data_IF_463869073552
#
_entry.id   IF_463869073552
#
_cell.length_a   1.000
_cell.length_b   1.000
_cell.length_c   1.000
_cell.angle_alpha   90.00
_cell.angle_beta   90.00
_cell.angle_gamma   90.00
#
_symmetry.space_group_name_H-M   'P 1'
#
loop_
_entity.id
_entity.type
_entity.pdbx_description
1 polymer ?
#
# COMPACT_ATOMS: atom_id res chain seq x y z
N UNK A 1 25.55 -54.22 -18.24
CA UNK A 1 24.75 -53.26 -19.34
C UNK A 1 25.36 -52.09 -19.18
N UNK A 2 26.36 -51.66 -19.86
CA UNK A 2 27.05 -50.55 -19.56
C UNK A 2 26.87 -49.24 -20.01
N UNK A 3 26.44 -48.24 -19.90
CA UNK A 3 25.82 -47.27 -20.82
C UNK A 3 26.76 -46.26 -20.67
N UNK A 4 27.65 -45.82 -21.51
CA UNK A 4 28.35 -44.72 -21.63
C UNK A 4 27.83 -44.01 -22.49
N UNK A 5 27.78 -42.31 -21.69
CA UNK A 5 27.16 -41.10 -22.11
C UNK A 5 28.63 -40.74 -22.96
N UNK A 6 28.26 -40.19 -24.20
CA UNK A 6 29.81 -39.19 -24.98
C UNK A 6 29.49 -37.48 -24.13
N UNK A 7 30.79 -37.41 -24.10
CA UNK A 7 30.60 -35.65 -23.96
C UNK A 7 30.79 -35.32 -24.78
N UNK A 8 29.95 -34.12 -24.73
CA UNK A 8 29.96 -32.73 -25.52
C UNK A 8 30.77 -31.67 -25.62
N UNK A 9 31.22 -31.34 -26.67
CA UNK A 9 32.74 -30.53 -26.95
C UNK A 9 32.26 -28.65 -26.43
N UNK A 10 33.47 -28.37 -25.72
CA UNK A 10 33.91 -26.74 -25.41
C UNK A 10 33.08 -25.96 -26.67
N UNK A 11 33.04 -25.19 -26.27
CA UNK A 11 31.81 -23.87 -27.02
C UNK A 11 33.17 -22.75 -26.98
N UNK A 12 33.48 -22.73 -28.10
CA UNK A 12 34.58 -21.18 -28.33
C UNK A 12 34.67 -20.31 -27.83
N UNK A 13 34.63 -19.08 -27.26
CA UNK A 13 34.50 -18.15 -26.23
C UNK A 13 35.24 -16.84 -27.53
N UNK A 14 34.44 -16.32 -28.19
CA UNK A 14 34.54 -15.24 -29.18
C UNK A 14 34.33 -13.62 -27.97
N UNK A 15 35.95 -13.72 -27.80
CA UNK A 15 36.43 -12.04 -27.52
C UNK A 15 35.71 -10.82 -28.23
N UNK A 16 34.94 -10.29 -27.65
CA UNK A 16 34.66 -9.09 -28.54
C UNK A 16 35.56 -8.07 -28.15
N UNK A 17 36.74 -7.25 -28.94
CA UNK A 17 37.40 -6.52 -28.50
C UNK A 17 36.66 -5.07 -29.03
N UNK A 18 36.54 -4.45 -27.11
CA UNK A 18 35.59 -3.06 -27.62
C UNK A 18 36.71 -2.30 -27.91
N UNK A 19 36.36 -1.73 -28.87
CA UNK A 19 36.90 -0.39 -29.49
C UNK A 19 36.59 0.74 -28.46
N UNK A 20 38.07 0.98 -27.89
CA UNK A 20 37.75 2.72 -26.55
C UNK A 20 37.35 4.29 -28.16
N UNK A 21 36.09 4.26 -28.20
CA UNK A 21 35.70 5.77 -28.27
C UNK A 21 36.09 6.54 -27.33
N UNK A 22 36.71 7.78 -27.36
CA UNK A 22 37.23 8.81 -26.65
C UNK A 22 36.22 9.70 -26.85
N UNK A 23 35.63 10.55 -25.74
CA UNK A 23 34.94 11.87 -25.71
C UNK A 23 33.57 11.59 -25.64
N UNK A 24 32.86 11.24 -24.39
CA UNK A 24 31.26 11.29 -23.94
C UNK A 24 32.06 12.02 -22.75
N UNK A 25 31.82 12.94 -22.51
CA UNK A 25 31.60 14.53 -21.19
C UNK A 25 30.66 13.45 -20.10
N UNK A 26 31.21 12.92 -19.16
CA UNK A 26 30.71 12.38 -18.45
C UNK A 26 29.56 13.17 -17.37
N UNK A 27 28.28 13.23 -18.01
CA UNK A 27 27.69 13.83 -17.44
C UNK A 27 27.15 13.58 -15.86
N UNK A 28 27.57 14.67 -15.13
CA UNK A 28 27.91 14.27 -12.92
C UNK A 28 26.16 14.66 -13.27
N UNK A 29 26.30 13.31 -12.25
CA UNK A 29 25.12 12.81 -12.17
C UNK A 29 24.13 13.73 -11.04
N UNK A 30 23.30 14.15 -11.85
CA UNK A 30 22.33 15.14 -10.86
C UNK A 30 21.95 14.45 -9.41
N UNK A 31 22.45 15.32 -8.27
CA UNK A 31 22.36 14.78 -7.04
C UNK A 31 20.87 13.87 -6.53
N UNK A 32 20.85 12.67 -6.11
CA UNK A 32 19.90 11.96 -5.64
C UNK A 32 18.75 12.82 -4.92
N UNK A 33 17.53 13.15 -5.47
CA UNK A 33 16.79 13.78 -5.05
C UNK A 33 16.18 13.59 -3.22
N UNK A 34 17.19 13.52 -2.37
CA UNK A 34 16.76 13.19 -1.19
C UNK A 34 15.39 12.91 -0.88
N UNK A 35 14.78 11.54 -1.06
CA UNK A 35 13.54 11.48 -0.35
C UNK A 35 13.21 11.29 0.91
N UNK A 36 12.92 12.13 1.53
CA UNK A 36 12.80 12.61 2.97
C UNK A 36 11.47 10.98 2.84
N UNK A 37 11.77 9.92 3.99
CA UNK A 37 11.14 8.91 5.00
C UNK A 37 10.00 9.80 5.18
N UNK A 38 8.78 8.83 4.40
CA UNK A 38 7.51 9.44 4.68
C UNK A 38 7.26 8.50 5.39
N UNK A 39 6.48 8.78 6.80
CA UNK A 39 5.92 8.74 8.19
C UNK A 39 4.60 8.10 7.63
N UNK A 40 4.56 6.64 7.74
CA UNK A 40 2.98 5.81 7.85
C UNK A 40 2.50 5.70 9.00
N UNK A 41 1.56 5.78 9.32
CA UNK A 41 0.41 6.37 10.78
C UNK A 41 -1.19 6.01 10.44
N UNK A 42 -1.55 6.00 11.43
CA UNK A 42 -2.78 6.06 11.69
C UNK A 42 -3.22 6.51 12.96
N UNK A 43 -4.02 7.86 12.73
CA UNK A 43 -4.04 8.97 13.40
C UNK A 43 -5.26 9.54 13.61
N UNK A 44 -5.90 10.10 14.87
CA UNK A 44 -6.87 11.15 14.52
C UNK A 44 -6.98 11.98 13.18
N UNK A 45 -8.07 11.98 12.82
CA UNK A 45 -8.03 12.80 11.51
C UNK A 45 -8.46 14.33 12.30
N UNK A 46 -7.48 15.30 11.39
CA UNK A 46 -7.83 16.76 11.85
C UNK A 46 -9.95 16.91 11.73
N UNK A 47 -10.20 16.37 12.36
CA UNK A 47 -11.40 16.43 12.15
C UNK A 47 -12.08 16.95 13.42
N UNK A 48 -13.31 18.12 13.41
CA UNK A 48 -14.38 17.76 14.48
C UNK A 48 -14.83 16.72 15.12
N UNK A 49 -15.41 15.69 14.08
CA UNK A 49 -16.21 14.57 14.67
C UNK A 49 -15.49 13.80 15.09
N UNK A 50 -15.54 13.46 16.66
CA UNK A 50 -15.40 12.47 17.57
C UNK A 50 -15.13 11.17 17.10
N UNK A 51 -13.90 10.52 17.38
CA UNK A 51 -13.69 9.03 17.18
C UNK A 51 -13.76 8.70 15.47
N UNK A 52 -13.17 9.62 14.32
CA UNK A 52 -12.75 9.29 13.17
C UNK A 52 -11.14 8.82 13.37
N UNK A 53 -10.58 8.12 12.81
CA UNK A 53 -9.16 7.85 12.78
C UNK A 53 -9.01 7.85 11.25
N UNK A 54 -7.84 8.52 10.53
CA UNK A 54 -7.38 8.29 9.08
C UNK A 54 -6.15 7.31 8.89
N UNK A 55 -5.99 7.23 8.17
CA UNK A 55 -4.11 6.68 7.65
C UNK A 55 -4.00 7.73 6.90
N UNK A 56 -2.45 7.69 7.33
CA UNK A 56 -1.50 8.65 6.94
C UNK A 56 -0.12 8.22 6.40
N UNK A 57 0.23 8.71 5.29
CA UNK A 57 -0.01 10.01 4.46
C UNK A 57 -1.06 9.47 3.53
N UNK A 58 -2.30 10.70 3.05
CA UNK A 58 -2.75 10.80 2.20
C UNK A 58 -2.91 10.25 0.49
N UNK A 59 -3.85 9.70 -0.28
CA UNK A 59 -3.56 9.46 -1.32
C UNK A 59 -4.16 10.75 -2.77
N UNK A 60 -3.18 10.86 -3.32
CA UNK A 60 -3.72 12.22 -4.04
C UNK A 60 -4.77 11.84 -5.76
N UNK A 61 -6.09 12.40 -5.33
CA UNK A 61 -6.87 12.42 -6.17
C UNK A 61 -7.34 13.43 -6.89
N UNK A 62 -8.22 13.73 -7.87
CA UNK A 62 -8.61 14.43 -8.52
C UNK A 62 -9.31 15.70 -7.92
N UNK A 63 -9.72 15.09 -6.62
CA UNK A 63 -10.37 16.19 -5.70
C UNK A 63 -9.19 16.85 -4.60
N UNK A 64 -8.72 16.11 -4.85
CA UNK A 64 -7.17 16.23 -3.60
C UNK A 64 -7.12 15.55 -2.56
N UNK A 65 -6.69 15.49 -1.43
CA UNK A 65 -6.02 14.29 -0.64
C UNK A 65 -7.23 13.17 -0.22
N UNK A 66 -6.75 12.07 -0.16
CA UNK A 66 -8.33 11.19 0.35
C UNK A 66 -7.52 10.70 1.17
N UNK A 67 -7.97 10.14 2.67
CA UNK A 67 -7.62 9.03 3.46
C UNK A 67 -8.89 8.25 3.88
N UNK A 68 -8.24 6.99 4.10
CA UNK A 68 -8.97 5.53 4.22
C UNK A 68 -9.13 6.05 5.71
N UNK A 69 -10.64 5.91 6.35
CA UNK A 69 -10.54 6.50 8.14
C UNK A 69 -11.72 5.20 8.36
N UNK A 70 -12.00 4.86 9.93
CA UNK A 70 -12.92 4.48 10.46
C UNK A 70 -13.43 5.26 11.12
N UNK A 71 -14.97 5.37 11.65
CA UNK A 71 -15.70 6.18 12.52
C UNK A 71 -16.04 5.37 13.58
N UNK A 72 -16.14 5.90 14.72
CA UNK A 72 -16.45 4.99 16.12
C UNK A 72 -17.97 5.80 16.64
N UNK A 73 -18.83 4.35 16.30
CA UNK A 73 -19.84 5.24 17.05
C UNK A 73 -20.45 5.44 18.53
N UNK A 74 -18.69 4.59 19.49
CA UNK A 74 -18.89 4.35 20.92
C UNK A 74 -20.02 3.35 21.42
N UNK A 75 -20.40 2.80 21.14
CA UNK A 75 -21.37 1.36 21.29
C UNK A 75 -20.84 0.13 20.68
N UNK A 76 -19.38 0.03 20.54
CA UNK A 76 -18.66 -0.90 20.68
C UNK A 76 -18.71 -0.90 19.04
N UNK A 77 -19.78 -0.16 17.61
CA UNK A 77 -19.35 -0.54 16.64
C UNK A 77 -18.90 0.28 15.56
N UNK A 78 -18.09 0.55 14.33
CA UNK A 78 -17.49 1.27 14.00
C UNK A 78 -17.85 1.53 12.45
N UNK A 79 -17.52 2.14 11.27
CA UNK A 79 -18.16 2.23 9.88
C UNK A 79 -16.77 2.84 9.00
N UNK A 80 -16.28 2.19 8.10
CA UNK A 80 -15.47 2.24 6.99
C UNK A 80 -15.31 3.68 6.33
N UNK A 81 -14.77 4.27 5.91
CA UNK A 81 -15.39 4.98 4.55
C UNK A 81 -13.94 6.19 3.99
N UNK A 82 -14.24 7.12 3.14
CA UNK A 82 -13.14 7.77 2.59
C UNK A 82 -13.24 9.01 3.48
N UNK A 83 -11.99 9.76 4.18
CA UNK A 83 -11.90 11.11 4.63
C UNK A 83 -11.47 12.37 3.41
N UNK A 84 -11.60 13.57 3.12
CA UNK A 84 -11.36 14.70 2.79
C UNK A 84 -11.15 15.61 3.78
N UNK A 85 -9.50 16.00 4.26
CA UNK A 85 -8.91 17.13 4.77
C UNK A 85 -9.16 18.50 4.47
N UNK A 86 -9.28 18.33 2.99
CA UNK A 86 -9.85 20.06 2.02
C UNK A 86 -11.23 20.11 2.94
N UNK A 87 -12.45 19.21 2.81
CA UNK A 87 -13.80 19.49 2.83
C UNK A 87 -14.12 19.12 4.55
N UNK A 88 -13.05 18.51 4.94
CA UNK A 88 -13.63 17.87 6.21
C UNK A 88 -14.56 16.60 6.14
N UNK A 89 -14.85 15.94 5.13
CA UNK A 89 -16.42 15.62 5.16
C UNK A 89 -15.95 13.78 5.07
N UNK A 90 -16.88 13.19 5.32
CA UNK A 90 -16.47 12.02 5.79
C UNK A 90 -17.59 10.94 4.88
N UNK A 91 -17.58 10.02 3.84
CA UNK A 91 -17.65 9.59 2.87
C UNK A 91 -18.36 8.21 3.62
N UNK A 92 -18.98 7.10 4.39
CA UNK A 92 -19.05 5.85 5.04
C UNK A 92 -19.55 4.87 3.80
N UNK A 93 -18.12 3.99 3.05
CA UNK A 93 -18.64 2.88 2.31
C UNK A 93 -18.90 1.81 3.11
N UNK A 94 -19.32 1.73 4.22
CA UNK A 94 -19.65 0.57 4.90
C UNK A 94 -20.69 1.38 6.02
N UNK A 95 -21.90 0.45 6.21
CA UNK A 95 -22.49 0.08 7.18
C UNK A 95 -21.72 0.16 8.97
N UNK A 96 -22.78 0.78 10.14
CA UNK A 96 -21.68 -0.02 11.10
C UNK A 96 -21.89 -1.28 11.34
N UNK A 97 -20.59 -1.67 11.53
CA UNK A 97 -20.11 -3.06 11.53
C UNK A 97 -20.13 -3.39 13.01
N UNK A 98 -19.90 -4.30 13.61
CA UNK A 98 -19.40 -4.88 15.10
C UNK A 98 -18.11 -4.44 15.13
N UNK A 99 -17.52 -4.04 16.33
CA UNK A 99 -16.01 -3.99 16.79
C UNK A 99 -15.43 -4.88 17.12
N UNK A 100 -14.65 -5.98 16.43
CA UNK A 100 -13.91 -7.30 16.98
C UNK A 100 -12.87 -6.36 17.87
N UNK A 101 -11.66 -5.97 17.27
CA UNK A 101 -10.64 -5.80 18.34
C UNK A 101 -10.77 -3.90 17.91
N UNK A 102 -9.90 -2.48 18.28
CA UNK A 102 -9.75 -1.52 18.73
C UNK A 102 -8.39 -1.02 18.33
N UNK A 103 -7.74 -1.27 17.51
CA UNK A 103 -6.08 -0.79 17.24
C UNK A 103 -5.96 -0.85 15.87
N UNK A 104 -4.59 -0.02 16.33
CA UNK A 104 -4.19 0.45 14.33
C UNK A 104 -3.73 -0.97 14.55
N UNK A 105 -3.56 -1.61 13.17
CA UNK A 105 -3.03 -1.90 12.33
C UNK A 105 -2.27 -1.62 11.66
N UNK A 106 -0.99 -1.65 11.19
CA UNK A 106 0.36 -1.66 10.61
C UNK A 106 0.89 -2.66 10.42
N UNK A 107 0.78 -3.54 9.31
CA UNK A 107 1.66 -4.67 8.81
C UNK A 107 2.61 -4.86 7.76
N UNK A 108 3.52 -4.69 7.99
CA UNK A 108 4.87 -4.25 7.26
C UNK A 108 4.68 -5.06 5.84
N UNK A 109 4.16 -6.17 5.57
CA UNK A 109 4.07 -6.55 4.11
C UNK A 109 3.00 -7.57 4.36
N UNK A 110 1.95 -7.23 3.40
CA UNK A 110 0.45 -8.10 3.21
C UNK A 110 0.67 -8.15 1.46
N UNK A 111 0.14 -9.74 1.36
CA UNK A 111 -0.09 -9.36 0.07
C UNK A 111 -1.24 -9.21 -0.39
N UNK A 112 -1.66 -8.79 -1.47
CA UNK A 112 -2.78 -8.74 -1.85
C UNK A 112 -2.96 -9.45 -3.04
N UNK A 113 -4.50 -9.52 -3.62
CA UNK A 113 -4.86 -10.86 -4.51
C UNK A 113 -4.27 -10.41 -5.96
N UNK A 114 -3.52 -9.45 -6.42
CA UNK A 114 -3.28 -9.26 -7.60
C UNK A 114 -1.63 -9.47 -7.38
N UNK A 115 -1.26 -10.56 -6.32
CA UNK A 115 0.04 -10.67 -6.10
C UNK A 115 1.23 -9.69 -5.68
N UNK A 116 0.85 -8.44 -5.43
CA UNK A 116 1.65 -7.26 -4.90
C UNK A 116 1.63 -7.33 -3.55
N UNK A 117 2.96 -7.11 -2.79
CA UNK A 117 3.24 -6.95 -1.38
C UNK A 117 3.66 -5.44 -1.22
N UNK A 118 3.09 -5.07 -0.13
CA UNK A 118 2.90 -3.63 0.43
C UNK A 118 3.04 -3.67 2.15
N UNK A 119 2.95 -2.67 2.69
CA UNK A 119 3.05 -2.18 3.92
C UNK A 119 1.19 -1.75 4.14
N UNK A 120 0.31 -2.54 5.02
CA UNK A 120 -0.86 -2.38 4.96
C UNK A 120 -1.07 -1.68 6.48
N UNK A 121 -2.04 -0.60 6.47
CA UNK A 121 -1.92 0.25 7.66
C UNK A 121 -3.72 0.45 7.53
N UNK A 122 -4.42 0.58 8.71
CA UNK A 122 -5.62 0.77 8.96
C UNK A 122 -6.00 0.69 10.31
N UNK A 123 -7.34 1.22 10.81
CA UNK A 123 -7.70 1.31 12.09
C UNK A 123 -9.13 0.46 12.65
N UNK A 124 -8.85 -0.35 13.49
CA UNK A 124 -10.13 -1.32 13.83
C UNK A 124 -10.14 -1.93 13.13
N UNK A 125 -10.31 -3.58 13.60
CA UNK A 125 -11.00 -5.09 13.21
C UNK A 125 -12.51 -4.88 12.84
N UNK A 126 -13.25 -4.99 11.93
CA UNK A 126 -14.45 -4.93 11.96
C UNK A 126 -15.29 -6.53 11.16
N UNK A 127 -16.04 -6.70 12.11
CA UNK A 127 -17.04 -8.11 11.48
C UNK A 127 -18.18 -7.95 10.72
N UNK A 128 -17.49 -8.35 9.05
CA UNK A 128 -18.13 -7.90 8.00
C UNK A 128 -18.41 -9.40 7.38
N UNK A 129 -19.58 -9.46 6.60
CA UNK A 129 -20.03 -10.60 5.76
C UNK A 129 -19.27 -11.55 5.05
N UNK A 130 -17.59 -10.54 4.68
CA UNK A 130 -16.31 -11.41 4.45
C UNK A 130 -15.34 -12.35 5.58
N UNK A 131 -15.88 -11.58 6.75
CA UNK A 131 -15.22 -12.23 8.01
C UNK A 131 -14.85 -11.16 8.72
N UNK A 132 -13.79 -11.22 9.77
CA UNK A 132 -12.61 -10.12 10.50
C UNK A 132 -11.75 -9.48 9.26
N UNK A 133 -12.24 -8.14 9.25
CA UNK A 133 -11.61 -7.14 8.23
C UNK A 133 -11.24 -5.79 8.42
N UNK A 134 -9.83 -5.00 7.85
CA UNK A 134 -9.73 -3.52 8.12
C UNK A 134 -9.74 -3.22 6.68
N UNK A 135 -10.71 -2.04 6.77
CA UNK A 135 -10.54 -1.30 5.55
C UNK A 135 -9.14 -0.18 5.99
N UNK A 136 -8.55 -0.93 4.67
CA UNK A 136 -7.20 -0.43 4.86
C UNK A 136 -6.48 0.03 3.95
N UNK A 137 -5.17 0.40 3.62
CA UNK A 137 -4.37 1.52 2.79
C UNK A 137 -3.39 0.62 2.66
N UNK A 138 -2.63 0.35 1.63
CA UNK A 138 -1.42 -0.69 0.99
C UNK A 138 -0.82 0.90 0.84
N UNK A 139 0.50 0.54 1.13
CA UNK A 139 2.06 1.21 0.62
C UNK A 139 2.75 0.36 -0.29
N UNK A 140 3.25 1.28 -1.44
CA UNK A 140 4.50 0.74 -1.60
C UNK A 140 5.08 1.86 -3.10
N UNK A 141 6.49 1.81 -2.53
CA UNK A 141 7.42 2.89 -3.66
C UNK A 141 6.74 4.30 -3.69
N UNK A 142 6.58 4.80 -2.70
CA UNK A 142 5.50 6.23 -2.78
C UNK A 142 4.75 6.48 -3.41
N UNK A 143 3.78 5.23 -3.19
CA UNK A 143 2.38 5.23 -3.94
C UNK A 143 1.72 4.51 -2.97
N UNK A 144 0.04 4.91 -2.64
CA UNK A 144 -0.28 3.56 -2.33
C UNK A 144 -2.17 3.42 -3.00
N UNK A 145 -2.82 2.53 -2.46
CA UNK A 145 -4.56 2.33 -2.42
C UNK A 145 -5.23 1.69 -1.50
N UNK A 146 -6.16 1.85 -1.76
CA UNK A 146 -7.17 1.42 -1.03
C UNK A 146 -7.76 0.15 -1.02
N UNK A 147 -8.14 -0.50 -0.28
CA UNK A 147 -8.78 -1.86 0.26
C UNK A 147 -9.07 -2.64 1.45
N UNK A 148 -8.92 -3.84 1.63
CA UNK A 148 -10.13 -4.57 2.91
C UNK A 148 -8.82 -5.41 2.91
N UNK A 149 -8.29 -5.01 3.51
CA UNK A 149 -7.47 -6.35 4.74
C UNK A 149 -8.13 -8.10 5.22
N UNK A 150 -8.87 -8.53 4.92
CA UNK A 150 -8.86 -9.55 5.77
C UNK A 150 -8.30 -10.56 5.90
N UNK A 151 -8.33 -11.03 7.56
CA UNK A 151 -7.80 -11.87 8.38
C UNK A 151 -7.93 -13.38 7.85
N UNK A 152 -9.16 -13.46 7.47
CA UNK A 152 -9.56 -14.94 7.18
C UNK A 152 -8.62 -15.22 6.23
N UNK A 153 -8.62 -14.82 5.23
CA UNK A 153 -7.61 -15.22 4.08
C UNK A 153 -6.13 -14.86 4.38
N UNK A 154 -5.80 -14.01 5.13
CA UNK A 154 -4.59 -13.35 4.98
C UNK A 154 -4.31 -12.46 3.62
N UNK A 155 -5.47 -11.80 3.11
CA UNK A 155 -5.10 -11.06 2.07
C UNK A 155 -5.46 -9.58 2.09
N UNK A 156 -4.70 -8.94 1.28
CA UNK A 156 -5.25 -7.44 1.02
C UNK A 156 -5.94 -7.89 -0.53
N UNK A 157 -7.51 -6.86 -0.34
CA UNK A 157 -8.23 -6.97 -1.67
C UNK A 157 -8.57 -5.21 -1.63
N UNK A 158 -7.57 -5.41 -2.86
CA UNK A 158 -7.93 -3.58 -3.28
C UNK A 158 -9.00 -3.08 -3.86
N UNK A 159 -9.23 -2.34 -3.41
CA UNK A 159 -10.59 -1.48 -4.09
C UNK A 159 -10.92 -1.14 -5.49
N UNK A 160 -11.83 -1.44 -6.00
CA UNK A 160 -11.71 -0.81 -7.84
C UNK A 160 -11.03 -1.25 -8.68
N UNK A 161 -10.21 -0.81 -9.32
CA UNK A 161 -9.13 -1.42 -10.34
C UNK A 161 -7.87 -2.11 -9.83
N UNK A 162 -7.94 -1.78 -8.25
CA UNK A 162 -6.60 -1.67 -7.70
C UNK A 162 -5.39 -0.73 -7.90
N UNK A 163 -5.80 0.40 -8.52
CA UNK A 163 -5.09 2.03 -9.31
C UNK A 163 -4.35 2.01 -8.21
N UNK A 164 -2.93 2.14 -8.01
CA UNK A 164 -1.95 2.84 -7.46
C UNK A 164 -2.10 4.69 -7.60
N UNK A 165 -2.68 5.13 -6.36
CA UNK A 165 -2.01 6.51 -6.45
C UNK A 165 -0.90 7.14 -5.67
N UNK A 166 -0.28 8.35 -6.19
CA UNK A 166 0.68 8.95 -5.60
C UNK A 166 0.43 9.82 -4.08
N UNK A 167 1.36 9.30 -3.16
CA UNK A 167 1.22 9.85 -1.64
C UNK A 167 1.19 11.55 -1.88
N UNK A 168 0.59 12.34 -0.70
CA UNK A 168 0.39 13.45 -0.36
C UNK A 168 0.56 13.53 0.97
N UNK A 169 0.58 14.33 1.90
CA UNK A 169 1.00 15.06 3.41
C UNK A 169 -0.39 15.44 3.87
#
# INVERSE_FOLDING_TARGET
>A
MTNRIPRVLATTGVALALAAVPGVAQATPAPAAGTTPITIAAAPCPNPFWGLFCTRPYLATPFGPVSQATQLSGDGRARAGKYSPITGEFAPSTGWLRIIRQELYDLQAARATDGQIGRVTGYAQLSSPLGPAVWATQFQSGRGRWGVYNFATNLFYPEGNGAWSRLTN
#
